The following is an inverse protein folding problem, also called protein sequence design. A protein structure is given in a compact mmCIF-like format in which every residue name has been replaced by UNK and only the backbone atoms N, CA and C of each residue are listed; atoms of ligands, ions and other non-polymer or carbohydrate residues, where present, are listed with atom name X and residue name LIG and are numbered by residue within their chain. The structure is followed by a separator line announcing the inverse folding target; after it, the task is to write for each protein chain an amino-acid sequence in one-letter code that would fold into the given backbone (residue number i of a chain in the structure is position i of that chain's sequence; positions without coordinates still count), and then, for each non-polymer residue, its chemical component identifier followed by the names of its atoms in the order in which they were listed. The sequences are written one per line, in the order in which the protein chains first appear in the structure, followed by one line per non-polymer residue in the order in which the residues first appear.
data_IF_126984639190
#
_entry.id   IF_126984639190
#
_cell.length_a   1.000
_cell.length_b   1.000
_cell.length_c   1.000
_cell.angle_alpha   90.00
_cell.angle_beta   90.00
_cell.angle_gamma   90.00
#
_symmetry.space_group_name_H-M   'P 1'
#
loop_
_entity.id
_entity.type
_entity.pdbx_description
1 polymer ?
#
# COMPACT_ATOMS: atom_id res chain seq x y z
N UNK A 1 5.02 30.60 24.75
CA UNK A 1 3.76 31.03 24.10
C UNK A 1 3.06 30.15 23.49
N UNK A 2 1.72 28.84 23.76
CA UNK A 2 1.22 28.27 23.33
C UNK A 2 0.48 29.36 22.51
N UNK A 3 0.25 28.86 21.11
CA UNK A 3 -0.35 29.23 20.08
C UNK A 3 -1.74 28.66 20.15
N UNK A 4 -2.93 28.97 20.41
CA UNK A 4 -4.26 28.35 20.81
C UNK A 4 -4.56 27.67 19.25
N UNK A 5 -3.92 26.87 19.46
CA UNK A 5 -4.40 25.49 17.72
C UNK A 5 -6.34 25.97 17.86
N UNK A 6 -6.75 26.47 17.24
CA UNK A 6 -8.13 26.45 16.65
C UNK A 6 -8.34 25.09 16.24
N UNK A 7 -9.25 24.45 17.12
CA UNK A 7 -9.54 23.24 17.08
C UNK A 7 -10.45 23.13 15.29
N UNK A 8 -9.81 21.49 14.81
CA UNK A 8 -10.52 21.67 13.43
C UNK A 8 -11.72 21.68 13.17
N UNK A 9 -12.65 21.55 14.49
CA UNK A 9 -14.04 21.90 14.21
C UNK A 9 -14.23 22.90 13.62
N UNK A 10 -13.79 24.39 14.14
CA UNK A 10 -13.81 25.76 13.73
C UNK A 10 -13.51 25.76 12.43
N UNK A 11 -12.56 24.99 11.28
CA UNK A 11 -11.98 24.75 10.56
C UNK A 11 -13.67 24.65 9.33
N UNK A 12 -14.35 23.59 9.96
CA UNK A 12 -15.16 22.83 9.10
C UNK A 12 -16.89 24.13 9.42
N UNK A 13 -16.55 24.96 9.85
CA UNK A 13 -17.76 25.68 10.29
C UNK A 13 -17.40 27.42 9.92
N UNK A 14 -16.24 27.83 9.06
CA UNK A 14 -16.07 29.08 8.28
C UNK A 14 -16.74 28.82 7.08
N UNK A 15 -17.36 29.93 6.60
CA UNK A 15 -17.76 30.35 5.12
C UNK A 15 -16.93 29.84 4.20
N UNK A 16 -15.86 30.37 4.10
CA UNK A 16 -14.57 30.17 3.54
C UNK A 16 -14.72 28.33 2.88
N UNK A 17 -14.53 27.65 4.15
CA UNK A 17 -14.65 25.74 3.83
C UNK A 17 -15.98 25.24 2.87
N UNK A 18 -17.16 26.03 3.13
CA UNK A 18 -18.35 25.92 2.41
C UNK A 18 -18.33 26.64 0.80
N UNK A 19 -16.92 27.46 0.28
CA UNK A 19 -16.96 27.49 -0.98
C UNK A 19 -15.73 27.43 -1.57
N UNK A 20 -14.87 25.78 -0.98
CA UNK A 20 -13.81 25.51 -1.24
C UNK A 20 -14.53 24.45 -1.95
N UNK A 21 -13.76 23.86 -3.58
CA UNK A 21 -13.90 22.65 -3.91
C UNK A 21 -14.08 21.15 -3.20
N UNK A 22 -14.66 20.11 -3.79
CA UNK A 22 -13.97 18.89 -3.72
C UNK A 22 -12.81 18.24 -3.66
N UNK A 23 -11.92 17.85 -3.08
CA UNK A 23 -10.66 17.67 -2.98
C UNK A 23 -10.29 16.48 -4.42
N UNK A 24 -11.09 15.67 -3.94
CA UNK A 24 -11.40 14.46 -5.12
C UNK A 24 -12.72 14.78 -5.89
N UNK A 25 -12.07 14.34 -6.90
CA UNK A 25 -13.47 14.29 -8.20
C UNK A 25 -13.62 13.37 -9.18
N UNK A 26 -14.70 12.61 -9.21
CA UNK A 26 -14.24 11.24 -10.50
C UNK A 26 -15.31 11.05 -11.02
N UNK A 27 -15.48 11.16 -12.61
CA UNK A 27 -16.22 11.03 -13.61
C UNK A 27 -16.58 9.40 -13.46
N UNK A 28 -17.33 9.30 -14.17
CA UNK A 28 -18.19 8.07 -14.38
C UNK A 28 -17.39 6.67 -15.37
N UNK A 29 -16.29 6.24 -15.01
CA UNK A 29 -15.27 5.20 -15.57
C UNK A 29 -15.89 4.42 -16.48
N UNK A 30 -17.06 3.36 -16.11
CA UNK A 30 -17.88 2.69 -16.87
C UNK A 30 -18.06 3.18 -18.22
N UNK A 31 -19.52 4.55 -17.81
CA UNK A 31 -19.67 4.87 -18.71
C UNK A 31 -18.53 5.59 -19.96
N UNK A 32 -17.33 6.55 -19.39
CA UNK A 32 -16.26 7.01 -19.99
C UNK A 32 -15.86 5.88 -20.72
N UNK A 33 -15.47 4.69 -20.43
CA UNK A 33 -14.76 3.80 -21.15
C UNK A 33 -15.61 2.75 -22.53
N UNK A 34 -16.76 2.88 -22.15
CA UNK A 34 -18.18 2.07 -22.76
C UNK A 34 -18.14 2.75 -23.77
N UNK A 35 -18.12 4.41 -23.80
CA UNK A 35 -18.27 5.29 -24.99
C UNK A 35 -17.20 5.39 -25.33
N UNK A 36 -16.23 4.65 -25.39
CA UNK A 36 -14.63 4.57 -26.27
C UNK A 36 -13.66 5.51 -26.07
N UNK A 37 -13.88 6.78 -24.88
CA UNK A 37 -13.73 7.52 -23.89
C UNK A 37 -11.98 7.20 -23.06
N UNK A 38 -11.33 8.36 -22.97
CA UNK A 38 -10.02 7.68 -22.49
C UNK A 38 -10.39 8.43 -20.96
N UNK A 39 -9.72 7.73 -19.83
CA UNK A 39 -9.66 7.87 -18.33
C UNK A 39 -8.95 8.30 -18.11
N UNK A 40 -8.54 9.62 -17.55
CA UNK A 40 -7.38 10.04 -17.02
C UNK A 40 -7.29 10.99 -15.78
N UNK A 41 -6.29 10.51 -14.82
CA UNK A 41 -5.54 11.21 -13.47
C UNK A 41 -5.43 12.33 -13.86
N UNK A 42 -5.47 13.52 -13.26
CA UNK A 42 -4.96 14.61 -13.39
C UNK A 42 -5.00 15.49 -11.84
N UNK A 43 -4.26 16.14 -11.94
CA UNK A 43 -3.91 17.18 -10.54
C UNK A 43 -3.99 18.81 -10.85
N UNK A 44 -4.71 19.29 -10.42
CA UNK A 44 -4.49 20.30 -10.85
C UNK A 44 -4.63 21.69 -9.15
N UNK A 45 -3.49 22.36 -10.07
CA UNK A 45 -2.31 23.05 -8.66
C UNK A 45 -3.30 24.40 -8.63
N UNK A 46 -3.93 24.65 -7.76
CA UNK A 46 -4.21 25.86 -7.92
C UNK A 46 -3.75 27.41 -7.15
N UNK A 47 -3.70 28.49 -7.69
CA UNK A 47 -3.35 29.48 -7.63
C UNK A 47 -3.80 30.72 -7.67
N UNK A 48 -3.31 32.11 -7.35
CA UNK A 48 -4.49 33.60 -7.65
C UNK A 48 -3.61 34.22 -8.09
N UNK A 49 -3.25 35.27 -8.18
CA UNK A 49 -2.63 36.59 -8.60
C UNK A 49 -3.12 37.33 -7.18
N UNK A 50 -3.90 37.22 -6.94
CA UNK A 50 -4.24 38.45 -5.62
C UNK A 50 -3.71 37.66 -4.90
N UNK A 51 -2.72 38.08 -3.62
CA UNK A 51 -2.38 37.38 -2.55
C UNK A 51 -3.18 38.05 -1.59
N UNK A 52 -4.29 39.03 -1.37
CA UNK A 52 -4.73 39.34 -0.39
C UNK A 52 -6.32 38.47 -0.58
N UNK A 53 -6.63 37.52 -1.13
CA UNK A 53 -7.37 36.59 -1.41
C UNK A 53 -8.09 35.79 -0.04
N UNK A 54 -8.86 36.17 0.60
CA UNK A 54 -9.71 35.46 1.68
C UNK A 54 -9.15 34.30 1.68
N UNK A 55 -10.13 33.47 0.53
CA UNK A 55 -9.63 31.72 0.19
C UNK A 55 -8.26 31.12 -0.09
N UNK A 56 -7.91 32.22 -0.51
CA UNK A 56 -6.23 31.84 -0.36
C UNK A 56 -5.41 31.86 0.68
N UNK A 57 -5.51 32.70 1.90
CA UNK A 57 -4.81 32.45 2.66
C UNK A 57 -5.65 31.67 3.91
N UNK A 58 -6.90 30.94 3.77
CA UNK A 58 -7.66 29.78 4.39
C UNK A 58 -6.68 28.63 4.10
N UNK A 59 -6.56 28.79 2.45
CA UNK A 59 -6.02 27.47 2.07
C UNK A 59 -4.28 27.42 2.47
N UNK A 60 -3.89 28.50 2.72
CA UNK A 60 -2.20 28.63 3.29
C UNK A 60 -2.40 28.59 4.97
N UNK A 61 -3.55 28.43 5.56
CA UNK A 61 -4.02 28.08 7.06
C UNK A 61 -4.05 26.54 7.14
N UNK A 62 -4.85 25.79 6.23
CA UNK A 62 -5.17 24.61 6.21
C UNK A 62 -3.80 23.72 5.52
N UNK A 63 -3.26 24.03 5.08
CA UNK A 63 -2.20 23.49 4.43
C UNK A 63 -0.95 23.19 5.67
N UNK A 64 -1.10 24.23 6.42
CA UNK A 64 -0.11 24.27 7.63
C UNK A 64 0.11 23.50 8.22
N UNK A 65 -1.57 22.98 8.62
CA UNK A 65 -1.86 21.39 9.57
C UNK A 65 -1.22 20.39 9.02
N UNK A 66 -0.48 19.61 9.69
CA UNK A 66 0.02 18.38 9.35
C UNK A 66 -0.57 17.06 9.27
N UNK A 67 -2.30 17.34 9.73
CA UNK A 67 -3.33 16.42 10.26
C UNK A 67 -4.41 16.44 9.21
N UNK A 68 -4.15 17.94 8.30
CA UNK A 68 -5.09 18.19 7.02
C UNK A 68 -4.49 17.84 5.86
N UNK A 69 -5.31 17.30 4.77
CA UNK A 69 -5.03 17.09 3.47
C UNK A 69 -4.56 18.73 2.83
N UNK A 70 -3.79 18.58 1.99
CA UNK A 70 -3.41 19.48 0.89
C UNK A 70 -4.59 20.18 0.01
N UNK A 71 -5.21 21.18 0.49
CA UNK A 71 -6.33 21.86 -0.84
C UNK A 71 -5.50 22.57 -1.73
N UNK A 72 -4.72 22.86 -1.69
CA UNK A 72 -3.87 23.40 -3.16
C UNK A 72 -4.08 22.78 -4.24
N UNK A 73 -3.97 21.52 -3.93
CA UNK A 73 -3.77 20.64 -5.28
C UNK A 73 -5.50 19.95 -5.64
N UNK A 74 -6.06 20.14 -6.43
CA UNK A 74 -7.48 19.45 -6.31
C UNK A 74 -6.98 18.25 -7.46
N UNK A 75 -7.60 16.62 -7.14
CA UNK A 75 -7.50 15.48 -8.00
C UNK A 75 -8.76 15.46 -8.14
N UNK A 76 -8.17 14.89 -10.02
CA UNK A 76 -9.60 15.00 -10.91
C UNK A 76 -8.94 13.70 -11.78
N UNK A 77 -10.24 12.87 -12.16
CA UNK A 77 -10.18 11.49 -13.00
C UNK A 77 -11.31 11.89 -14.10
N UNK A 78 -10.75 12.40 -15.20
CA UNK A 78 -11.88 12.90 -16.04
C UNK A 78 -11.96 12.04 -17.22
N UNK A 79 -13.28 11.85 -17.90
CA UNK A 79 -13.05 11.01 -18.88
C UNK A 79 -13.25 12.64 -20.16
N UNK A 80 -11.82 12.40 -20.65
CA UNK A 80 -11.49 12.78 -22.17
C UNK A 80 -12.12 11.82 -23.42
N UNK A 81 -12.36 13.08 -24.19
CA UNK A 81 -12.81 12.63 -25.83
C UNK A 81 -11.71 11.90 -26.48
N UNK A 82 -11.46 11.05 -27.46
CA UNK A 82 -10.66 10.46 -28.33
C UNK A 82 -10.12 11.67 -28.55
N UNK A 83 -10.34 12.39 -29.40
CA UNK A 83 -9.99 13.44 -29.98
C UNK A 83 -9.25 14.45 -29.12
N UNK A 84 -9.31 14.69 -28.18
CA UNK A 84 -8.14 15.37 -27.08
C UNK A 84 -7.06 14.74 -26.90
N UNK A 85 -6.58 13.14 -27.32
CA UNK A 85 -5.10 12.93 -27.31
C UNK A 85 -4.14 12.94 -28.36
N UNK A 86 -4.35 13.95 -28.99
CA UNK A 86 -3.25 14.31 -30.08
C UNK A 86 -1.90 14.99 -29.62
N UNK A 87 -2.01 15.22 -28.45
CA UNK A 87 -1.30 15.87 -27.81
C UNK A 87 -1.26 16.54 -26.18
N UNK A 88 -0.09 15.89 -25.18
CA UNK A 88 -0.13 16.22 -23.80
C UNK A 88 -0.63 17.69 -23.76
N UNK A 89 -0.41 19.06 -24.87
CA UNK A 89 -0.84 20.27 -24.53
C UNK A 89 -2.76 19.79 -24.57
N UNK A 90 -2.92 19.04 -25.34
CA UNK A 90 -4.41 19.20 -25.82
C UNK A 90 -4.90 19.14 -24.75
N UNK A 91 -4.73 17.71 -24.04
CA UNK A 91 -5.29 17.30 -22.60
C UNK A 91 -5.49 18.30 -21.77
N UNK A 92 -4.12 18.65 -21.74
CA UNK A 92 -3.86 19.39 -20.04
C UNK A 92 -5.29 20.87 -20.83
N UNK A 93 -5.06 21.14 -21.55
CA UNK A 93 -6.01 22.69 -22.22
C UNK A 93 -7.50 22.62 -21.74
N UNK A 94 -7.77 20.90 -22.05
CA UNK A 94 -8.80 20.23 -22.30
C UNK A 94 -9.37 20.25 -20.79
N UNK A 95 -8.51 19.68 -19.74
CA UNK A 95 -8.66 19.85 -18.23
C UNK A 95 -8.54 21.24 -17.72
N UNK A 96 -7.48 21.74 -17.89
CA UNK A 96 -8.06 23.68 -17.29
C UNK A 96 -8.77 24.04 -17.79
N UNK A 97 -9.38 23.94 -18.56
CA UNK A 97 -11.28 24.25 -19.01
C UNK A 97 -12.44 23.86 -18.47
N UNK A 98 -12.13 22.57 -17.94
CA UNK A 98 -13.13 21.98 -17.19
C UNK A 98 -13.12 22.51 -15.82
N UNK A 99 -11.71 22.67 -15.19
CA UNK A 99 -11.41 22.77 -13.75
C UNK A 99 -11.60 24.26 -13.78
N UNK A 100 -11.30 25.37 -14.32
CA UNK A 100 -11.41 26.89 -14.46
C UNK A 100 -12.98 27.01 -14.41
N UNK A 101 -13.71 25.55 -15.04
CA UNK A 101 -15.16 26.56 -15.32
C UNK A 101 -15.91 25.64 -13.63
N UNK A 102 -15.54 24.79 -13.12
CA UNK A 102 -15.42 24.18 -12.15
C UNK A 102 -15.30 25.36 -10.90
N UNK A 103 -14.06 25.91 -10.51
CA UNK A 103 -13.85 26.89 -9.54
C UNK A 103 -14.02 28.35 -9.56
N UNK A 104 -14.77 28.25 -10.86
CA UNK A 104 -14.89 30.08 -11.55
C UNK A 104 -15.50 30.60 -9.99
N UNK A 105 -16.47 30.56 -9.51
CA UNK A 105 -17.38 31.18 -8.12
C UNK A 105 -16.30 31.29 -7.23
N UNK A 106 -15.14 30.91 -7.30
CA UNK A 106 -13.88 31.08 -6.00
C UNK A 106 -12.81 32.00 -6.49
N UNK A 107 -12.48 32.78 -7.66
CA UNK A 107 -12.09 33.97 -8.33
C UNK A 107 -10.09 32.69 -7.76
N UNK A 108 -10.38 31.68 -8.08
CA UNK A 108 -9.00 30.85 -8.01
C UNK A 108 -8.66 30.69 -9.52
N UNK A 109 -7.66 30.47 -9.92
CA UNK A 109 -6.87 29.60 -10.95
C UNK A 109 -6.64 27.93 -11.21
N UNK A 110 -6.82 27.41 -12.11
CA UNK A 110 -5.90 26.37 -11.86
C UNK A 110 -4.67 26.49 -12.90
N UNK A 111 -3.93 24.91 -12.86
CA UNK A 111 -3.39 24.18 -13.44
C UNK A 111 -2.75 22.71 -13.40
N UNK A 112 -3.67 22.19 -14.87
CA UNK A 112 -3.79 20.75 -14.51
C UNK A 112 -1.91 20.14 -15.08
N UNK A 113 -1.69 19.01 -14.38
CA UNK A 113 -0.57 18.16 -14.74
C UNK A 113 -1.77 16.64 -14.86
N UNK A 114 -1.38 16.24 -16.32
CA UNK A 114 -1.77 14.96 -16.58
C UNK A 114 -0.66 13.92 -15.83
N UNK A 115 -1.77 12.96 -14.79
CA UNK A 115 -0.52 11.97 -14.46
C UNK A 115 -0.50 11.11 -15.06
N UNK A 116 -1.72 10.33 -15.28
CA UNK A 116 -1.74 9.01 -16.09
C UNK A 116 -3.27 8.86 -16.68
N UNK A 117 -3.33 8.25 -18.19
CA UNK A 117 -4.17 7.95 -18.69
C UNK A 117 -4.72 6.30 -18.96
N UNK A 118 -5.52 5.96 -19.00
CA UNK A 118 -5.83 4.35 -19.11
C UNK A 118 -7.23 4.46 -20.37
N UNK A 119 -7.16 3.87 -21.39
CA UNK A 119 -8.44 2.87 -22.28
C UNK A 119 -9.08 2.03 -21.62
N UNK A 120 -9.01 1.39 -20.40
CA UNK A 120 -9.42 0.47 -19.45
C UNK A 120 -9.04 -0.89 -20.01
N UNK A 121 -8.45 -0.41 -21.25
CA UNK A 121 -8.03 -2.10 -22.17
C UNK A 121 -6.64 -2.44 -21.34
N UNK A 122 -7.29 -3.52 -20.53
CA UNK A 122 -6.21 -4.46 -19.94
C UNK A 122 -5.96 -5.77 -20.88
N UNK A 123 -4.87 -5.84 -21.66
CA UNK A 123 -4.56 -7.19 -22.42
C UNK A 123 -3.65 -8.22 -21.44
N UNK A 124 -4.16 -9.29 -20.73
CA UNK A 124 -2.98 -10.20 -20.61
C UNK A 124 -1.52 -10.73 -21.28
N UNK A 125 -0.92 -10.74 -20.30
CA UNK A 125 0.59 -11.33 -20.84
C UNK A 125 0.92 -12.70 -20.67
N UNK A 126 1.65 -13.29 -21.51
CA UNK A 126 2.29 -14.66 -21.40
C UNK A 126 2.59 -14.99 -20.00
N UNK A 127 3.42 -13.97 -19.00
CA UNK A 127 3.24 -13.52 -17.43
C UNK A 127 1.78 -14.44 -17.25
N UNK A 128 1.29 -13.78 -17.15
CA UNK A 128 -0.39 -13.89 -16.53
C UNK A 128 -1.06 -14.83 -16.86
N UNK A 129 -0.53 -16.04 -18.07
CA UNK A 129 -1.27 -17.17 -18.06
C UNK A 129 -0.63 -18.02 -17.71
N UNK A 130 0.93 -18.05 -17.55
CA UNK A 130 2.06 -18.95 -16.88
C UNK A 130 1.27 -18.71 -15.54
N UNK A 131 1.10 -17.71 -14.74
CA UNK A 131 0.95 -17.46 -13.50
C UNK A 131 -0.35 -18.08 -12.97
N UNK A 132 -1.51 -18.26 -13.80
CA UNK A 132 -2.82 -18.50 -13.78
C UNK A 132 -3.11 -20.03 -13.96
N UNK A 133 -1.64 -21.02 -14.52
CA UNK A 133 -1.69 -22.37 -14.80
C UNK A 133 -1.24 -22.56 -13.68
N UNK A 134 -0.20 -21.90 -13.08
CA UNK A 134 0.45 -22.51 -11.58
C UNK A 134 -0.42 -22.31 -10.59
N UNK A 135 -1.37 -21.22 -10.12
CA UNK A 135 -2.40 -21.65 -9.61
C UNK A 135 -3.45 -22.71 -9.57
N UNK A 136 -3.77 -22.67 -10.85
CA UNK A 136 -4.96 -23.65 -11.36
C UNK A 136 -4.54 -25.37 -11.04
N UNK A 137 -2.83 -25.00 -11.37
CA UNK A 137 -2.23 -26.61 -10.57
C UNK A 137 -1.89 -27.17 -9.19
N UNK A 138 -1.73 -25.79 -8.71
CA UNK A 138 -1.22 -25.75 -7.56
C UNK A 138 -3.15 -25.87 -6.74
N UNK A 139 -4.25 -25.27 -6.95
CA UNK A 139 -5.42 -25.32 -6.30
C UNK A 139 -5.61 -27.08 -6.87
N UNK A 140 -5.78 -27.57 -8.01
CA UNK A 140 -6.31 -28.90 -8.47
C UNK A 140 -5.35 -29.95 -7.37
N UNK A 141 -3.92 -29.67 -7.25
CA UNK A 141 -3.13 -30.69 -6.28
C UNK A 141 -4.15 -30.60 -4.70
N UNK A 142 -4.21 -29.20 -3.97
CA UNK A 142 -4.65 -29.06 -3.23
C UNK A 142 -5.91 -29.66 -3.07
N UNK A 143 -7.12 -29.86 -3.51
CA UNK A 143 -8.11 -30.35 -3.66
C UNK A 143 -8.08 -31.77 -4.27
N UNK A 144 -7.34 -32.50 -5.08
CA UNK A 144 -7.13 -33.53 -4.88
C UNK A 144 -6.29 -34.30 -3.50
N UNK A 145 -5.75 -33.94 -3.04
CA UNK A 145 -4.88 -34.13 -1.97
C UNK A 145 -5.57 -34.26 -0.95
N UNK A 146 -6.95 -32.92 -0.97
CA UNK A 146 -8.17 -33.06 0.33
C UNK A 146 -9.00 -34.04 0.24
N UNK A 147 -9.35 -34.23 -1.07
CA UNK A 147 -10.10 -35.35 -1.46
C UNK A 147 -9.42 -37.08 -1.01
N UNK A 148 -8.32 -37.34 -1.32
CA UNK A 148 -7.80 -37.87 -1.13
C UNK A 148 -7.59 -38.48 0.55
N UNK A 149 -6.93 -37.23 1.16
CA UNK A 149 -7.27 -37.54 2.89
C UNK A 149 -8.26 -37.49 3.41
N UNK A 150 -9.47 -37.00 2.88
CA UNK A 150 -10.97 -37.52 3.57
C UNK A 150 -11.48 -39.02 2.99
N UNK A 151 -11.04 -39.77 1.93
CA UNK A 151 -11.48 -40.62 1.53
C UNK A 151 -10.51 -41.54 2.22
N UNK A 152 -9.75 -41.41 3.27
CA UNK A 152 -8.67 -42.59 4.13
C UNK A 152 -8.20 -43.17 3.00
N UNK A 153 -7.68 -43.02 1.73
CA UNK A 153 -6.90 -43.64 0.84
C UNK A 153 -5.45 -43.12 1.21
N UNK A 154 -4.59 -42.40 1.26
CA UNK A 154 -3.59 -42.06 1.71
C UNK A 154 -2.54 -42.27 3.30
N UNK A 155 -1.59 -42.20 3.09
CA UNK A 155 -1.17 -42.68 4.45
C UNK A 155 -0.54 -41.12 4.71
N UNK A 156 -0.71 -40.72 6.00
CA UNK A 156 -0.06 -39.59 6.84
C UNK A 156 1.93 -38.93 6.13
N UNK A 157 2.64 -40.48 5.77
CA UNK A 157 3.58 -40.28 5.56
C UNK A 157 4.08 -39.91 4.14
N UNK A 158 2.89 -39.95 3.42
CA UNK A 158 3.10 -39.55 1.97
C UNK A 158 3.26 -37.82 1.43
N UNK A 159 3.85 -37.14 0.83
CA UNK A 159 4.02 -36.06 0.54
C UNK A 159 3.00 -35.09 -0.09
N UNK A 160 2.08 -35.99 -0.91
CA UNK A 160 0.64 -35.21 -1.25
C UNK A 160 -0.23 -34.91 0.13
N UNK A 161 -0.37 -35.99 1.17
CA UNK A 161 -1.12 -35.46 2.29
C UNK A 161 -0.59 -33.79 3.15
N UNK A 162 0.61 -33.31 2.84
CA UNK A 162 0.85 -31.91 3.22
C UNK A 162 0.53 -30.88 2.26
N UNK A 163 -0.85 -31.30 1.37
CA UNK A 163 -1.29 -30.31 0.78
C UNK A 163 -2.61 -30.01 1.11
N UNK A 164 -2.97 -31.31 1.88
CA UNK A 164 -4.42 -31.61 2.08
C UNK A 164 -5.04 -30.75 3.13
N UNK A 165 -5.70 -30.05 3.00
CA UNK A 165 -6.72 -28.38 3.85
C UNK A 165 -6.91 -29.49 5.31
N UNK A 166 -7.46 -30.68 5.79
CA UNK A 166 -7.92 -31.68 6.38
C UNK A 166 -6.84 -31.61 7.39
N UNK A 167 -5.69 -32.22 6.78
CA UNK A 167 -4.52 -32.52 7.61
C UNK A 167 -3.65 -31.28 7.83
N UNK A 168 -3.59 -30.33 6.82
CA UNK A 168 -3.22 -28.90 7.85
C UNK A 168 -3.89 -28.47 8.96
N UNK A 169 -5.63 -27.90 8.66
CA UNK A 169 -6.46 -27.96 9.75
C UNK A 169 -6.31 -28.62 11.01
N UNK A 170 -5.85 -30.32 11.19
CA UNK A 170 -5.83 -30.67 12.42
C UNK A 170 -4.21 -30.58 13.11
N UNK A 171 -3.06 -29.87 12.10
CA UNK A 171 -1.89 -29.82 12.82
C UNK A 171 -1.95 -28.51 13.12
N UNK A 172 -2.79 -27.68 12.97
CA UNK A 172 -3.32 -26.20 12.87
C UNK A 172 -3.73 -26.70 14.56
N UNK A 173 -4.50 -27.13 14.66
CA UNK A 173 -5.29 -27.18 15.90
C UNK A 173 -4.57 -27.76 16.94
N UNK A 174 -3.13 -28.66 16.73
CA UNK A 174 -2.22 -29.25 17.47
C UNK A 174 -2.06 -28.17 18.09
N UNK A 175 -2.17 -28.16 19.93
CA UNK A 175 -1.42 -27.57 21.11
C UNK A 175 -0.39 -28.18 21.27
N UNK A 176 0.88 -27.32 20.27
CA UNK A 176 2.24 -27.46 21.77
C UNK A 176 2.12 -27.69 23.00
N UNK A 177 2.50 -28.49 23.45
CA UNK A 177 2.25 -29.08 25.09
C UNK A 177 4.40 -28.97 25.11
N UNK A 178 5.06 -28.65 24.54
CA UNK A 178 6.64 -28.93 24.75
C UNK A 178 7.40 -27.59 26.33
N UNK A 179 8.53 -28.24 26.29
CA UNK A 179 8.74 -27.07 27.51
C UNK A 179 8.83 -25.72 27.19
N UNK A 180 9.81 -25.46 26.16
CA UNK A 180 9.80 -24.85 25.27
C UNK A 180 9.03 -23.94 25.12
N UNK A 181 7.63 -24.42 24.51
CA UNK A 181 6.19 -23.67 24.19
C UNK A 181 5.82 -22.98 25.45
N UNK A 182 5.88 -23.55 26.65
CA UNK A 182 5.45 -23.04 27.56
C UNK A 182 6.59 -21.42 27.97
N UNK A 183 7.51 -21.60 28.28
CA UNK A 183 8.80 -20.77 28.60
C UNK A 183 7.96 -19.39 27.10
N UNK A 184 8.07 -19.60 26.19
CA UNK A 184 7.80 -18.92 25.20
C UNK A 184 6.25 -18.18 24.90
N UNK A 185 5.50 -18.39 25.96
CA UNK A 185 3.98 -18.22 26.09
C UNK A 185 4.00 -16.47 25.57
N UNK A 186 4.92 -16.10 26.25
CA UNK A 186 4.04 -14.31 26.14
C UNK A 186 4.97 -13.61 25.12
N UNK A 187 6.30 -14.62 24.55
CA UNK A 187 6.24 -13.81 23.20
C UNK A 187 5.54 -14.28 21.93
N UNK A 188 5.08 -15.36 22.19
CA UNK A 188 3.71 -15.79 21.19
C UNK A 188 2.65 -14.79 21.49
N UNK A 189 2.19 -14.29 22.43
CA UNK A 189 1.10 -13.62 23.05
C UNK A 189 1.65 -12.16 22.06
N UNK A 190 2.48 -11.73 22.69
CA UNK A 190 2.97 -10.07 21.71
C UNK A 190 2.84 -10.42 20.06
N UNK A 191 3.44 -11.60 19.21
CA UNK A 191 3.40 -11.67 18.16
C UNK A 191 1.66 -11.76 17.65
N UNK A 192 1.17 -12.29 18.55
CA UNK A 192 -0.54 -12.48 18.49
C UNK A 192 -1.19 -11.32 17.69
N UNK A 193 -0.72 -10.28 18.95
CA UNK A 193 -0.92 -8.75 19.04
C UNK A 193 -0.47 -7.78 17.95
N UNK A 194 0.85 -8.40 17.84
CA UNK A 194 1.40 -7.46 16.38
C UNK A 194 0.66 -8.45 15.18
N UNK A 195 0.31 -9.05 15.43
CA UNK A 195 -0.24 -9.51 13.80
C UNK A 195 -1.33 -8.75 13.46
N UNK A 196 -2.43 -8.63 14.57
CA UNK A 196 -3.40 -8.20 14.75
C UNK A 196 -3.39 -6.54 14.30
N UNK A 197 -2.68 -5.72 14.65
CA UNK A 197 -2.03 -4.28 14.56
C UNK A 197 -1.54 -4.48 13.24
N UNK A 198 -0.77 -4.98 12.28
CA UNK A 198 -0.43 -5.20 11.13
C UNK A 198 -1.31 -5.37 9.89
N UNK A 199 -2.91 -6.06 10.44
CA UNK A 199 -3.56 -6.09 9.65
C UNK A 199 -4.35 -4.89 9.98
N UNK A 200 -4.62 -4.48 10.66
CA UNK A 200 -5.16 -3.05 11.07
C UNK A 200 -4.24 -1.45 10.11
N UNK A 201 -3.07 -1.79 10.27
CA UNK A 201 -2.24 -0.92 9.39
C UNK A 201 -2.50 -1.31 8.10
N UNK A 202 -2.47 -2.50 7.72
CA UNK A 202 -2.75 -2.50 6.19
C UNK A 202 -4.06 -1.91 5.74
N UNK A 203 -4.74 -3.06 6.74
CA UNK A 203 -6.36 -1.69 6.20
C UNK A 203 -6.47 -0.53 6.35
N UNK A 204 -6.09 0.28 7.01
CA UNK A 204 -6.00 1.73 7.14
C UNK A 204 -4.89 2.04 5.53
N UNK A 205 -3.86 1.82 5.26
CA UNK A 205 -3.05 2.08 4.01
C UNK A 205 -4.10 1.59 2.98
N UNK A 206 -5.12 0.14 2.80
CA UNK A 206 -5.94 0.27 1.81
C UNK A 206 -6.94 1.24 1.75
N UNK A 207 -7.24 1.70 2.88
CA UNK A 207 -8.57 2.70 2.79
C UNK A 207 -7.81 3.97 2.20
N UNK A 208 -6.24 4.34 2.51
CA UNK A 208 -5.62 5.53 1.68
C UNK A 208 -5.59 5.94 0.69
N UNK A 209 -5.69 4.33 -0.09
CA UNK A 209 -5.88 4.17 -1.88
C UNK A 209 -6.79 4.36 -2.32
N UNK A 210 -8.02 5.11 -1.69
CA UNK A 210 -9.10 5.32 -2.45
C UNK A 210 -9.57 6.73 -2.18
N UNK A 211 -10.05 7.04 -3.27
CA UNK A 211 -10.16 8.84 -3.20
C UNK A 211 -11.78 8.99 -2.17
N UNK A 212 -11.59 9.57 -1.40
CA UNK A 212 -13.11 9.84 -0.41
C UNK A 212 -13.59 11.37 -0.85
N UNK A 213 -14.63 11.26 -1.12
CA UNK A 213 -15.52 12.47 -1.20
C UNK A 213 -15.28 13.37 0.35
N UNK A 214 -15.73 12.32 1.04
CA UNK A 214 -15.70 13.53 2.45
C UNK A 214 -14.05 12.94 3.55
N UNK A 215 -13.66 14.06 2.92
CA UNK A 215 -11.77 14.11 3.08
C UNK A 215 -12.42 14.76 4.71
N UNK A 216 -13.27 15.42 5.35
CA UNK A 216 -13.39 16.18 6.63
C UNK A 216 -13.08 14.51 7.76
N UNK A 217 -14.24 13.62 7.25
CA UNK A 217 -14.41 12.37 7.99
C UNK A 217 -12.71 11.71 8.69
N UNK A 218 -12.49 11.95 7.24
CA UNK A 218 -10.73 11.31 7.37
C UNK A 218 -9.73 12.28 8.74
N UNK A 219 -9.71 13.67 8.60
CA UNK A 219 -8.87 14.68 9.47
C UNK A 219 -9.84 14.29 10.96
N UNK A 220 -11.10 14.42 10.73
CA UNK A 220 -11.44 14.53 11.75
C UNK A 220 -11.00 12.70 12.34
N UNK A 221 -11.23 11.59 12.02
CA UNK A 221 -10.64 10.69 12.64
C UNK A 221 -8.91 10.71 13.06
N UNK A 222 -8.62 11.12 12.21
CA UNK A 222 -6.71 11.50 12.28
C UNK A 222 -6.51 12.30 14.08
N UNK A 223 -7.22 13.31 14.26
CA UNK A 223 -7.24 14.05 15.47
C UNK A 223 -7.97 13.22 16.66
N UNK A 224 -8.54 12.11 16.27
CA UNK A 224 -8.62 11.56 17.95
C UNK A 224 -7.10 10.88 18.18
N UNK A 225 -6.87 11.28 19.46
CA UNK A 225 -5.59 10.72 20.10
C UNK A 225 -4.93 9.38 20.11
N UNK A 226 -6.06 8.58 20.11
CA UNK A 226 -5.57 7.30 20.49
C UNK A 226 -5.11 6.25 19.19
N UNK A 227 -6.24 7.20 17.92
CA UNK A 227 -5.60 6.36 16.96
C UNK A 227 -4.53 7.24 16.04
N UNK A 228 -4.60 8.58 16.98
CA UNK A 228 -2.73 9.11 16.22
C UNK A 228 -1.85 8.77 16.83
N UNK A 229 -1.84 8.47 17.99
CA UNK A 229 -1.26 7.75 18.95
C UNK A 229 -0.60 6.61 18.07
N UNK A 230 -1.50 5.08 17.79
CA UNK A 230 -1.61 4.00 17.11
C UNK A 230 -0.76 4.49 15.41
N UNK A 231 -1.41 5.34 14.77
CA UNK A 231 -0.34 5.14 13.47
C UNK A 231 0.80 6.19 13.75
N UNK A 232 1.06 7.26 14.44
CA UNK A 232 2.56 6.98 14.87
C UNK A 232 3.45 5.67 15.41
N UNK A 233 3.16 5.00 15.76
CA UNK A 233 2.72 3.45 16.60
C UNK A 233 3.58 2.41 15.58
N UNK A 234 3.21 2.43 14.30
CA UNK A 234 2.72 1.68 13.16
C UNK A 234 4.35 1.37 12.99
N UNK A 235 5.32 2.66 12.46
CA UNK A 235 6.53 2.39 12.46
C UNK A 235 7.40 0.83 13.38
N UNK A 236 6.52 1.16 14.31
CA UNK A 236 7.92 -0.15 15.04
C UNK A 236 7.56 -1.61 15.22
N UNK A 237 5.88 -1.44 15.01
CA UNK A 237 5.31 -3.05 14.68
C UNK A 237 6.23 -3.91 13.69
N UNK A 238 7.31 -3.27 12.82
CA UNK A 238 8.04 -4.05 11.98
C UNK A 238 9.30 -4.76 12.85
N UNK A 239 9.50 -3.07 13.82
CA UNK A 239 10.78 -3.73 14.88
C UNK A 239 10.78 -4.82 16.08
N UNK A 240 9.34 -5.47 16.22
CA UNK A 240 9.17 -6.02 17.52
C UNK A 240 9.49 -7.33 16.51
N UNK A 241 8.96 -7.74 15.32
CA UNK A 241 9.60 -9.51 14.75
C UNK A 241 11.13 -9.03 14.51
N UNK A 242 11.60 -8.04 14.08
CA UNK A 242 12.97 -8.46 14.25
C UNK A 242 13.62 -8.55 15.40
N UNK A 243 13.18 -7.91 16.69
CA UNK A 243 13.64 -8.89 17.92
C UNK A 243 13.37 -10.05 18.25
N UNK A 244 12.00 -10.26 17.87
CA UNK A 244 12.01 -11.41 18.47
C UNK A 244 12.21 -12.61 17.78
N UNK A 245 12.76 -12.14 16.00
CA UNK A 245 13.80 -13.12 15.47
C UNK A 245 14.51 -13.33 15.60
N UNK A 246 15.35 -12.30 15.96
CA UNK A 246 16.82 -12.11 16.71
C UNK A 246 16.98 -12.61 18.10
N UNK A 247 16.54 -13.09 18.84
CA UNK A 247 16.15 -13.81 20.52
C UNK A 247 16.19 -15.48 19.76
N UNK A 248 14.84 -15.43 19.08
CA UNK A 248 14.80 -16.99 18.73
C UNK A 248 16.27 -17.33 17.84
N UNK A 249 16.99 -16.43 17.06
CA UNK A 249 18.40 -17.27 16.18
C UNK A 249 19.16 -17.31 17.05
N UNK A 250 18.99 -16.70 18.40
CA UNK A 250 20.40 -16.77 19.79
C UNK A 250 20.17 -18.04 20.44
N UNK A 251 19.09 -18.22 20.72
CA UNK A 251 18.52 -19.56 21.37
C UNK A 251 18.92 -20.90 20.72
N UNK A 252 18.50 -20.66 18.98
CA UNK A 252 19.26 -21.50 18.38
C UNK A 252 20.20 -22.10 18.15
N UNK A 253 21.07 -20.92 18.07
CA UNK A 253 22.92 -21.14 18.22
C UNK A 253 23.59 -21.97 19.50
N UNK A 254 22.60 -21.43 20.45
CA UNK A 254 22.86 -21.72 21.68
C UNK A 254 22.68 -23.59 22.07
N UNK A 255 21.22 -23.71 21.34
CA UNK A 255 21.23 -25.02 21.06
C UNK A 255 22.16 -25.96 19.70
N UNK A 256 22.74 -25.59 18.67
CA UNK A 256 23.23 -26.13 18.34
C UNK A 256 24.91 -26.13 18.83
N UNK A 257 25.34 -25.26 19.55
CA UNK A 257 26.50 -25.09 20.61
C UNK A 257 26.64 -26.10 21.41
N UNK A 258 25.16 -26.83 22.21
CA UNK A 258 25.02 -27.41 23.70
C UNK A 258 25.10 -29.01 22.73
N UNK A 259 24.38 -29.07 21.56
CA UNK A 259 24.43 -30.23 20.95
C UNK A 259 25.57 -30.72 20.01
N UNK A 260 26.65 -29.98 19.53
CA UNK A 260 27.51 -30.34 18.80
C UNK A 260 29.19 -29.47 19.49
N UNK A 261 28.84 -29.02 20.63
CA UNK A 261 29.89 -28.63 21.08
C UNK A 261 31.06 -27.29 21.07
N UNK A 262 30.83 -26.90 19.83
CA UNK A 262 30.79 -25.78 19.10
C UNK A 262 30.11 -25.23 17.65
N UNK A 263 30.13 -24.32 17.82
CA UNK A 263 29.47 -22.80 16.62
C UNK A 263 30.57 -23.25 15.22
N UNK A 264 30.09 -23.77 14.30
CA UNK A 264 31.10 -23.90 12.70
C UNK A 264 30.57 -23.01 12.19
N UNK A 265 31.27 -22.32 10.86
CA UNK A 265 31.04 -21.61 10.05
C UNK A 265 29.91 -22.32 8.78
N UNK A 266 29.96 -23.60 8.67
CA UNK A 266 29.02 -24.53 8.21
C UNK A 266 27.41 -24.56 9.26
N UNK A 267 27.57 -24.19 9.92
CA UNK A 267 26.00 -24.23 11.28
C UNK A 267 25.46 -22.35 10.90
N UNK A 268 26.53 -21.62 10.82
CA UNK A 268 25.83 -20.45 10.26
C UNK A 268 25.59 -20.10 8.95
N UNK A 269 26.07 -20.53 8.03
CA UNK A 269 25.71 -20.81 6.69
C UNK A 269 24.13 -21.29 6.54
N UNK A 270 24.50 -22.69 7.49
CA UNK A 270 23.10 -23.36 6.69
C UNK A 270 21.81 -22.37 7.79
N UNK A 271 21.94 -21.76 8.84
CA UNK A 271 20.66 -20.98 9.36
C UNK A 271 20.61 -20.05 8.76
N UNK A 272 21.19 -19.18 8.08
CA UNK A 272 21.18 -18.03 7.20
C UNK A 272 20.57 -18.37 5.56
N UNK A 273 21.14 -19.42 5.04
CA UNK A 273 20.61 -20.16 3.70
C UNK A 273 18.88 -20.50 3.99
N UNK A 274 18.99 -21.29 5.40
CA UNK A 274 17.07 -21.66 5.99
C UNK A 274 16.64 -20.43 5.87
N UNK A 275 16.99 -19.52 6.64
CA UNK A 275 15.97 -18.38 6.74
C UNK A 275 16.23 -17.42 5.68
N UNK A 276 17.09 -17.39 4.52
CA UNK A 276 16.68 -16.56 3.52
C UNK A 276 15.78 -17.74 2.56
N UNK A 277 15.61 -18.65 2.19
CA UNK A 277 14.85 -19.14 1.84
C UNK A 277 13.64 -19.61 2.09
N UNK A 278 13.28 -19.60 3.44
CA UNK A 278 12.02 -19.39 4.03
C UNK A 278 11.42 -18.00 4.03
N UNK A 279 12.34 -16.65 3.68
CA UNK A 279 11.56 -15.53 3.66
C UNK A 279 11.66 -15.01 2.08
N UNK A 280 12.40 -15.66 1.03
CA UNK A 280 12.39 -15.46 -0.13
C UNK A 280 11.42 -16.32 -1.02
N UNK A 281 10.98 -17.12 -0.57
CA UNK A 281 10.12 -18.34 -0.87
C UNK A 281 8.48 -17.28 -0.60
N UNK A 282 8.51 -17.40 0.50
CA UNK A 282 6.98 -16.72 1.07
C UNK A 282 6.84 -15.09 0.08
N UNK A 283 7.41 -14.43 -0.33
CA UNK A 283 7.63 -13.35 -0.55
C UNK A 283 7.39 -13.11 -2.23
N UNK A 284 8.25 -14.18 -2.83
CA UNK A 284 8.34 -14.71 -4.01
C UNK A 284 6.72 -14.70 -4.59
N UNK A 285 5.87 -15.28 -3.78
CA UNK A 285 4.61 -15.41 -4.46
C UNK A 285 3.83 -13.91 -4.37
N UNK A 286 3.46 -13.36 -3.50
CA UNK A 286 2.93 -11.97 -3.89
C UNK A 286 3.69 -10.96 -4.67
N UNK A 287 4.89 -11.35 -4.91
CA UNK A 287 5.90 -10.30 -5.80
C UNK A 287 5.25 -11.00 -6.99
N UNK A 288 5.06 -12.26 -7.69
CA UNK A 288 4.80 -12.77 -8.88
C UNK A 288 3.38 -12.00 -9.00
N UNK A 289 2.55 -12.32 -8.39
CA UNK A 289 1.13 -11.53 -8.18
C UNK A 289 0.91 -10.63 -8.53
N UNK A 290 2.05 -9.17 -7.59
CA UNK A 290 1.71 -7.43 -7.29
C UNK A 290 2.91 -7.33 -9.25
N UNK A 291 3.70 -8.56 -9.93
CA UNK A 291 4.04 -8.29 -11.45
C UNK A 291 2.71 -8.62 -12.47
N UNK A 292 1.76 -9.20 -11.94
CA UNK A 292 0.75 -9.90 -13.10
C UNK A 292 -0.52 -8.70 -12.64
N UNK A 293 -1.19 -8.78 -13.48
CA UNK A 293 -2.38 -8.21 -14.19
C UNK A 293 -3.48 -9.07 -14.28
N UNK A 294 -3.18 -10.60 -14.06
CA UNK A 294 -3.97 -11.66 -13.99
C UNK A 294 -5.52 -11.26 -13.23
N UNK A 295 -5.02 -10.52 -12.01
CA UNK A 295 -6.42 -10.00 -11.07
C UNK A 295 -6.88 -8.89 -11.08
N UNK A 296 -6.35 -8.15 -12.26
CA UNK A 296 -6.89 -6.68 -12.61
C UNK A 296 -7.51 -6.81 -14.10
N UNK A 297 -7.62 -7.73 -14.78
CA UNK A 297 -8.33 -8.21 -15.70
C UNK A 297 -10.06 -8.48 -15.86
N UNK A 298 -10.34 -9.12 -14.74
CA UNK A 298 -12.03 -9.05 -14.38
C UNK A 298 -12.68 -7.65 -13.46
N UNK A 299 -12.04 -6.97 -12.72
CA UNK A 299 -11.73 -6.07 -12.18
C UNK A 299 -11.44 -4.45 -13.15
N UNK A 300 -12.17 -4.15 -13.91
CA UNK A 300 -12.04 -2.76 -14.57
C UNK A 300 -12.84 -1.67 -13.42
N UNK A 301 -12.04 -0.74 -13.14
CA UNK A 301 -12.44 -0.13 -12.26
C UNK A 301 -11.25 1.58 -12.14
N UNK A 302 -12.22 2.50 -11.55
CA UNK A 302 -11.38 3.80 -11.79
C UNK A 302 -10.54 4.08 -10.11
N UNK A 303 -9.66 2.43 -10.36
CA UNK A 303 -8.38 2.96 -9.43
C UNK A 303 -7.64 3.62 -9.93
N UNK A 304 -6.81 3.93 -9.08
CA UNK A 304 -5.63 5.12 -9.24
C UNK A 304 -4.67 4.91 -10.23
N UNK A 305 -4.89 5.22 -11.26
CA UNK A 305 -3.95 4.15 -12.45
C UNK A 305 -2.28 5.13 -12.55
N UNK A 306 -2.58 5.80 -11.37
CA UNK A 306 -0.87 6.52 -11.40
C UNK A 306 -0.53 5.54 -10.52
N UNK A 307 -1.09 4.87 -9.51
CA UNK A 307 -0.68 3.78 -8.30
C UNK A 307 -0.15 2.65 -9.30
N UNK A 308 -1.30 1.98 -10.10
CA UNK A 308 -1.35 1.04 -10.97
C UNK A 308 0.44 1.25 -12.07
N UNK A 309 0.17 2.24 -12.62
CA UNK A 309 1.19 2.57 -13.31
C UNK A 309 2.80 2.82 -12.89
N UNK A 310 2.62 3.16 -11.20
CA UNK A 310 4.09 3.52 -10.43
C UNK A 310 4.30 1.59 -9.82
N UNK A 311 3.37 0.81 -9.31
CA UNK A 311 3.49 -0.21 -9.39
C UNK A 311 4.42 -0.99 -10.60
N UNK A 312 3.73 -1.06 -11.96
CA UNK A 312 4.02 -1.77 -12.82
C UNK A 312 5.87 -1.46 -13.03
N UNK A 313 5.82 -0.23 -13.11
CA UNK A 313 7.22 0.32 -13.11
C UNK A 313 8.30 -0.16 -11.67
N UNK A 314 7.77 0.06 -10.75
CA UNK A 314 8.65 -0.42 -9.34
C UNK A 314 9.15 -2.05 -9.32
N UNK A 315 7.99 -2.71 -10.21
CA UNK A 315 8.04 -4.32 -10.32
C UNK A 315 9.25 -4.70 -11.18
N UNK A 316 9.13 -3.93 -12.51
CA UNK A 316 9.99 -4.11 -13.39
C UNK A 316 11.49 -3.95 -13.43
N UNK A 317 11.80 -3.10 -12.73
CA UNK A 317 13.32 -2.18 -12.50
C UNK A 317 13.38 -2.96 -11.04
N UNK A 318 12.90 -3.04 -10.31
CA UNK A 318 13.37 -3.05 -8.85
C UNK A 318 12.87 -4.85 -7.58
N UNK A 319 12.13 -5.67 -8.76
CA UNK A 319 11.93 -6.93 -8.24
C UNK A 319 12.84 -7.97 -7.82
N UNK A 320 14.11 -7.91 -8.23
CA UNK A 320 15.67 -8.67 -7.38
C UNK A 320 16.02 -7.68 -6.31
N UNK A 321 15.93 -6.52 -6.40
CA UNK A 321 16.24 -5.50 -5.34
C UNK A 321 15.23 -6.19 -4.28
N UNK A 322 13.69 -6.71 -4.07
CA UNK A 322 12.84 -7.17 -3.25
C UNK A 322 13.14 -8.54 -2.77
N UNK A 323 13.59 -9.64 -3.99
CA UNK A 323 13.68 -10.89 -3.19
C UNK A 323 15.18 -10.84 -2.80
N UNK A 324 16.10 -10.35 -2.78
CA UNK A 324 17.68 -10.15 -2.02
C UNK A 324 17.22 -9.64 -1.11
N UNK A 325 16.68 -8.83 -0.47
CA UNK A 325 15.87 -8.16 0.51
C UNK A 325 16.84 -6.57 0.69
N UNK A 326 17.28 -5.96 -0.13
CA UNK A 326 18.36 -4.82 -0.36
C UNK A 326 17.53 -3.39 -0.42
N UNK A 327 16.35 -3.46 -0.36
CA UNK A 327 15.46 -2.44 -1.16
C UNK A 327 15.51 -1.03 0.09
N UNK A 328 15.90 -1.51 1.04
CA UNK A 328 16.51 -0.33 2.15
C UNK A 328 18.05 0.74 2.07
N UNK A 329 18.38 0.02 -0.06
CA UNK A 329 19.14 0.99 -0.55
C UNK A 329 18.62 1.73 -1.52
N UNK A 330 17.45 1.29 -1.78
CA UNK A 330 16.98 2.62 -2.86
C UNK A 330 15.79 3.25 -1.53
N UNK A 331 15.21 4.65 -2.69
CA UNK A 331 14.16 5.17 -2.50
C UNK A 331 13.08 4.53 -1.98
N UNK A 332 12.05 4.55 -0.97
CA UNK A 332 10.86 4.03 -0.89
C UNK A 332 9.82 3.74 -1.92
N UNK A 333 9.92 5.01 -2.85
CA UNK A 333 9.17 5.52 -4.46
C UNK A 333 9.77 4.42 -5.69
N UNK A 334 10.89 3.59 -5.35
CA UNK A 334 10.97 2.45 -5.94
C UNK A 334 10.96 1.48 -5.43
N UNK A 335 10.69 1.27 -4.41
CA UNK A 335 10.85 -0.42 -4.12
C UNK A 335 9.41 -1.03 -4.25
N UNK A 336 9.74 -2.10 -4.06
CA UNK A 336 8.27 -3.47 -4.90
C UNK A 336 7.09 -3.66 -3.92
N UNK A 337 6.71 -2.34 -3.76
CA UNK A 337 5.40 -2.80 -2.20
C UNK A 337 4.35 -1.95 -3.07
N UNK A 338 3.26 -2.83 -2.91
CA UNK A 338 2.09 -2.12 -3.00
C UNK A 338 1.70 -1.29 -2.08
N UNK A 339 1.68 -1.25 -0.94
CA UNK A 339 1.98 -0.75 -0.06
C UNK A 339 3.02 0.52 0.39
N UNK A 340 3.70 0.58 -0.29
CA UNK A 340 5.26 1.54 -0.51
C UNK A 340 4.60 2.38 -1.69
N UNK A 341 4.32 2.22 -2.76
CA UNK A 341 3.74 2.72 -4.06
C UNK A 341 2.36 3.62 -3.38
N UNK A 342 1.37 3.21 -2.49
CA UNK A 342 0.84 4.56 -1.59
C UNK A 342 1.33 5.68 -1.18
N UNK A 343 2.70 5.08 -0.55
CA UNK A 343 3.32 6.72 0.16
C UNK A 343 3.70 7.60 -0.75
N UNK A 344 4.19 6.83 -2.21
CA UNK A 344 4.70 7.88 -3.04
C UNK A 344 3.86 9.02 -3.53
N UNK A 345 2.78 8.74 -3.43
CA UNK A 345 1.81 9.90 -3.87
C UNK A 345 0.90 10.33 -2.51
N UNK A 346 1.36 10.13 -1.53
CA UNK A 346 1.04 11.07 -0.36
C UNK A 346 1.75 11.86 0.19
N UNK A 347 3.53 11.62 -0.33
CA UNK A 347 3.76 12.59 0.43
C UNK A 347 3.54 14.07 -0.41
N UNK A 348 2.27 13.71 -1.38
CA UNK A 348 1.74 15.10 -1.79
C UNK A 348 0.06 15.80 -1.06
N UNK A 349 0.52 14.32 -0.27
CA UNK A 349 -1.41 14.95 0.70
C UNK A 349 -1.20 14.60 1.96
N UNK A 350 -0.33 14.32 2.13
CA UNK A 350 -0.31 13.93 4.22
C UNK A 350 0.79 14.10 4.92
N UNK A 351 1.07 15.08 5.65
CA UNK A 351 2.43 15.58 5.87
C UNK A 351 2.90 15.04 7.00
N UNK A 352 2.27 13.64 7.89
CA UNK A 352 2.66 13.22 8.67
C UNK A 352 3.85 12.39 8.09
N UNK A 353 4.58 12.70 7.18
CA UNK A 353 5.54 12.48 7.53
C UNK A 353 6.71 13.21 7.24
N UNK A 354 6.81 14.59 7.99
CA UNK A 354 7.41 15.66 7.97
C UNK A 354 7.96 15.49 9.74
N UNK A 355 7.59 14.30 10.36
CA UNK A 355 8.55 13.96 11.18
C UNK A 355 9.84 12.75 11.30
N UNK A 356 10.48 13.94 10.70
CA UNK A 356 11.75 13.81 10.72
C UNK A 356 12.83 12.27 10.71
N UNK A 357 12.29 11.63 10.54
CA UNK A 357 13.09 10.22 10.73
C UNK A 357 13.21 9.49 9.27
N UNK A 358 12.81 9.60 8.56
CA UNK A 358 13.00 9.56 7.36
C UNK A 358 14.04 10.31 6.47
N UNK A 359 15.38 10.73 6.64
CA UNK A 359 16.21 11.10 6.14
C UNK A 359 16.20 11.02 4.93
N UNK A 360 16.76 11.64 3.70
CA UNK A 360 16.91 11.96 2.66
C UNK A 360 18.18 11.61 2.45
N UNK A 361 18.78 10.57 1.58
CA UNK A 361 20.08 10.30 1.85
C UNK A 361 20.54 11.50 1.16
N UNK A 362 20.97 12.32 1.63
CA UNK A 362 22.27 13.59 1.05
C UNK A 362 23.59 12.74 0.49
N UNK A 363 23.70 12.39 -0.43
CA UNK A 363 25.11 11.55 -0.74
C UNK A 363 25.28 12.75 -1.45
N UNK A 364 26.97 13.42 -0.56
CA UNK A 364 28.28 14.18 -1.15
C UNK A 364 28.22 14.29 -2.61
#
# INVERSE_FOLDING_TARGET
MAAKGASKESFYFREEWKLLPDLFNVDDYYDCIANGNIYCAVDAKLWTMNTSSEIWNFLEEIDRDMNMYRRKVLHRYLCMPLGVLGSEVSMKRYSDALIDAEIKNIGLNATSEILACSNGIVTPTRYDYILCAFFVVYMTTVLLATLLDVAGRMPETHFIVKFSLRYNWKQLLKTSRGEDYTRLKCMQGIRFLNMILIIDLHLKLMYTWFNTNHTEYMEQLNDIVILKLLNHTDFFLVQTFFMISTWLLVIKIYDIQNKHGRFSFKHMCTVLLNRYFRLAVALAVPLAVNKSDLFMFNIVSPRNIVIENARKQSCDNNSLATILFYNNLFYYKDTVSSCMTLLKIKKYNFTMMKSGIFHEPTYF
#
